data_IF_217893999640
#
_entry.id   IF_217893999640
#
_cell.length_a   1.000
_cell.length_b   1.000
_cell.length_c   1.000
_cell.angle_alpha   90.00
_cell.angle_beta   90.00
_cell.angle_gamma   90.00
#
_symmetry.space_group_name_H-M   'P 1'
#
loop_
_entity.id
_entity.type
_entity.pdbx_description
1 polymer ?
#
# COMPACT_ATOMS: atom_id res chain seq x y z
N UNK A 1 15.43 22.83 -3.65
CA UNK A 1 15.00 22.30 -2.76
C UNK A 1 14.51 21.01 -2.58
N UNK A 2 15.73 19.62 -1.47
CA UNK A 2 15.10 18.60 -1.63
C UNK A 2 13.95 18.02 -1.11
N UNK A 3 13.52 17.11 -2.27
CA UNK A 3 11.83 16.75 -1.36
C UNK A 3 11.85 15.88 -0.26
N UNK A 4 11.31 15.80 0.80
CA UNK A 4 10.65 14.84 1.95
C UNK A 4 10.88 13.54 1.46
N UNK A 5 11.64 12.57 2.01
CA UNK A 5 11.19 10.92 1.80
C UNK A 5 10.55 10.53 2.64
N UNK A 6 9.40 9.55 2.25
CA UNK A 6 8.03 9.16 3.07
C UNK A 6 8.19 7.70 2.45
N UNK A 7 7.90 6.64 3.66
CA UNK A 7 7.72 5.47 3.75
C UNK A 7 6.65 5.02 3.82
N UNK A 8 5.82 4.18 2.97
CA UNK A 8 4.22 4.47 3.29
C UNK A 8 3.99 2.71 3.37
N UNK A 9 3.39 2.05 4.09
CA UNK A 9 3.40 0.48 4.32
C UNK A 9 1.80 0.19 4.50
N UNK A 10 2.13 -1.03 3.18
CA UNK A 10 1.13 -1.74 2.69
C UNK A 10 0.15 -0.71 1.62
N UNK A 11 -0.39 -1.76 0.69
CA UNK A 11 -0.55 -1.00 -0.67
C UNK A 11 -2.22 -1.34 -0.78
N UNK A 12 -2.35 -1.37 0.46
CA UNK A 12 -4.17 -1.51 0.40
C UNK A 12 -4.72 -0.10 0.18
N UNK A 13 -6.08 -0.05 0.21
CA UNK A 13 -7.07 1.18 -0.24
C UNK A 13 -6.06 2.48 0.51
N UNK A 14 -5.42 2.32 1.80
CA UNK A 14 -5.23 3.43 2.69
C UNK A 14 -3.70 3.76 1.93
N UNK A 15 -3.03 2.82 1.54
CA UNK A 15 -1.39 3.04 1.93
C UNK A 15 -1.35 3.41 0.23
N UNK A 16 -2.53 2.90 -0.94
CA UNK A 16 -2.33 3.54 -2.10
C UNK A 16 -2.88 4.71 -2.18
N UNK A 17 -3.48 5.17 -1.41
CA UNK A 17 -4.56 7.12 -1.06
C UNK A 17 -3.70 7.89 -0.36
N UNK A 18 -2.43 7.61 0.38
CA UNK A 18 -1.65 8.17 1.46
C UNK A 18 0.06 8.16 0.13
N UNK A 19 0.38 7.19 -0.29
CA UNK A 19 1.25 7.29 -1.72
C UNK A 19 0.66 8.50 -2.62
N UNK A 20 -0.87 8.72 -3.19
CA UNK A 20 -0.90 9.44 -4.56
C UNK A 20 -0.80 11.00 -3.50
N UNK A 21 -1.49 10.86 -2.03
CA UNK A 21 -1.38 12.34 -1.74
C UNK A 21 0.00 13.08 -1.14
N UNK A 22 1.22 12.05 -1.29
CA UNK A 22 2.43 12.25 -1.00
C UNK A 22 3.17 12.80 -2.75
N UNK A 23 2.33 12.45 -3.02
CA UNK A 23 3.13 12.82 -4.79
C UNK A 23 2.43 14.24 -5.17
N UNK A 24 1.15 14.10 -4.99
CA UNK A 24 0.42 15.62 -5.14
C UNK A 24 1.28 16.77 -4.04
N UNK A 25 1.74 16.93 -3.13
CA UNK A 25 2.50 17.62 -2.42
C UNK A 25 4.02 17.84 -2.53
N UNK A 26 4.53 17.03 -3.63
CA UNK A 26 5.75 17.07 -3.68
C UNK A 26 6.81 16.36 -3.27
N UNK A 27 6.20 15.42 -2.21
CA UNK A 27 7.28 14.51 -1.54
C UNK A 27 7.88 13.02 -2.62
N UNK A 28 8.81 12.47 -1.47
CA UNK A 28 9.79 11.81 -2.52
C UNK A 28 8.90 10.26 -1.78
N UNK A 29 7.90 9.32 -2.74
CA UNK A 29 7.19 8.73 -1.36
C UNK A 29 7.63 6.87 -2.09
N UNK A 30 8.05 6.45 -1.38
CA UNK A 30 8.50 4.39 -1.66
C UNK A 30 7.32 4.12 -0.53
N UNK A 31 6.39 3.26 -1.45
CA UNK A 31 5.83 2.00 -0.96
C UNK A 31 6.58 0.59 -0.66
N UNK A 32 5.77 0.44 0.18
CA UNK A 32 6.44 -1.62 0.57
C UNK A 32 4.78 -2.21 0.63
N UNK A 33 5.13 -3.26 -0.12
CA UNK A 33 3.99 -4.18 0.11
C UNK A 33 4.29 -5.36 0.07
N UNK A 34 3.59 -6.66 1.34
CA UNK A 34 4.69 -7.61 1.72
C UNK A 34 4.22 -8.50 0.48
N UNK A 35 3.17 -8.37 -0.39
CA UNK A 35 2.37 -9.13 -1.17
C UNK A 35 2.88 -8.94 -2.69
N UNK A 36 2.49 -9.54 -3.09
CA UNK A 36 3.09 -9.65 -4.99
C UNK A 36 1.77 -8.74 -6.12
N UNK A 37 0.83 -8.14 -5.28
CA UNK A 37 0.18 -7.03 -5.38
C UNK A 37 -0.75 -6.03 -4.46
N UNK A 38 -1.63 -5.02 -5.19
CA UNK A 38 -2.30 -4.02 -4.13
C UNK A 38 -3.51 -4.36 -3.93
N UNK A 39 -4.42 -3.39 -3.49
CA UNK A 39 -5.96 -3.99 -2.97
C UNK A 39 -5.80 -4.48 -1.65
N UNK A 40 -4.92 -4.99 -1.03
CA UNK A 40 -5.09 -5.37 0.52
C UNK A 40 -6.03 -6.57 0.74
N UNK A 41 -7.38 -6.01 2.14
CA UNK A 41 -8.34 -6.64 2.30
C UNK A 41 -9.03 -6.98 1.13
N UNK A 42 -9.32 -5.88 0.28
CA UNK A 42 -10.10 -6.35 -1.16
C UNK A 42 -9.69 -7.17 -2.42
N UNK A 43 -8.27 -8.13 -2.41
CA UNK A 43 -7.82 -8.59 -3.77
C UNK A 43 -8.26 -10.01 -2.56
N UNK A 44 -9.01 -10.42 -3.57
CA UNK A 44 -9.26 -12.18 -3.34
C UNK A 44 -8.24 -13.18 -3.50
N UNK A 45 -7.40 -13.73 -2.65
CA UNK A 45 -6.48 -15.18 -2.75
C UNK A 45 -7.23 -16.38 -2.39
N UNK A 46 -6.87 -17.59 -3.40
CA UNK A 46 -7.43 -18.64 -2.71
C UNK A 46 -7.13 -19.04 -1.75
N UNK A 47 -6.10 -19.15 -1.27
CA UNK A 47 -5.17 -19.42 -0.05
C UNK A 47 -4.64 -18.35 0.70
N UNK A 48 -5.12 -17.97 2.11
CA UNK A 48 -4.91 -16.81 2.56
C UNK A 48 -3.30 -16.81 3.26
N UNK A 49 -2.71 -15.58 2.88
CA UNK A 49 -1.42 -15.91 4.04
C UNK A 49 -1.33 -15.31 5.36
N UNK A 50 -0.90 -15.71 6.00
CA UNK A 50 -0.50 -14.92 7.47
C UNK A 50 -0.19 -13.41 8.20
N UNK A 51 -1.40 -13.38 8.60
CA UNK A 51 -0.98 -11.43 8.84
C UNK A 51 -1.28 -10.79 7.64
N UNK A 52 -2.50 -11.46 6.81
CA UNK A 52 -3.13 -10.54 5.57
C UNK A 52 -4.70 -10.97 6.23
N UNK A 53 -5.29 -9.44 5.98
CA UNK A 53 -6.63 -9.42 6.37
C UNK A 53 -7.24 -10.29 5.40
N UNK A 54 -8.11 -10.62 4.84
CA UNK A 54 -9.35 -11.55 3.81
C UNK A 54 -10.79 -11.57 4.17
N UNK A 55 -11.35 -10.85 3.06
CA UNK A 55 -13.36 -10.78 3.54
C UNK A 55 -13.70 -11.63 2.31
N UNK A 56 -12.89 -12.07 1.47
CA UNK A 56 -13.79 -13.35 0.31
C UNK A 56 -13.37 -14.67 1.72
N UNK A 57 -14.29 -16.05 1.42
CA UNK A 57 -14.03 -16.77 1.95
C UNK A 57 -14.99 -17.77 0.93
#
# INVERSE_FOLDING_TARGET
MTARRVAVIGAGASGLCALKCCLDEGLEATCFERSKDIGGLWRFEEHPEDGRASIYR
#
